data_IF_114922582525
#
_entry.id   IF_114922582525
#
_cell.length_a   1.000
_cell.length_b   1.000
_cell.length_c   1.000
_cell.angle_alpha   90.00
_cell.angle_beta   90.00
_cell.angle_gamma   90.00
#
_symmetry.space_group_name_H-M   'P 1'
#
loop_
_entity.id
_entity.type
_entity.pdbx_description
1 polymer ?
#
# COMPACT_ATOMS: atom_id res chain seq x y z
N UNK A 1 3.34 -41.70 11.32
CA UNK A 1 2.98 -40.34 10.77
C UNK A 1 3.56 -39.33 9.88
N UNK A 2 3.65 -39.05 8.44
CA UNK A 2 4.03 -38.56 8.13
C UNK A 2 4.03 -37.27 8.36
N UNK A 3 4.75 -35.97 7.97
CA UNK A 3 4.24 -34.63 8.57
C UNK A 3 3.83 -34.27 6.92
N UNK A 4 2.53 -33.47 7.18
CA UNK A 4 2.13 -33.36 5.82
C UNK A 4 2.57 -31.63 5.23
N UNK A 5 3.14 -31.95 4.62
CA UNK A 5 3.95 -30.64 4.09
C UNK A 5 2.96 -29.88 3.36
N UNK A 6 3.15 -28.97 3.83
CA UNK A 6 2.20 -27.72 2.79
C UNK A 6 2.36 -27.65 1.43
N UNK A 7 1.56 -27.70 0.64
CA UNK A 7 1.96 -27.84 -0.62
C UNK A 7 2.94 -26.54 -1.28
N UNK A 8 3.25 -25.64 -0.80
CA UNK A 8 3.51 -24.28 -0.71
C UNK A 8 4.83 -24.33 -0.38
N UNK A 9 5.00 -24.89 0.69
CA UNK A 9 6.82 -24.93 1.20
C UNK A 9 7.64 -26.17 0.52
N UNK A 10 7.02 -26.89 -1.11
CA UNK A 10 7.44 -26.86 -2.05
C UNK A 10 8.24 -26.14 -3.17
N UNK A 11 7.60 -24.92 -3.27
CA UNK A 11 8.05 -23.74 -3.58
C UNK A 11 9.24 -23.14 -3.79
N UNK A 12 9.65 -22.72 -4.59
CA UNK A 12 11.26 -22.23 -4.61
C UNK A 12 11.06 -21.16 -4.21
N UNK A 13 12.12 -19.61 -3.81
CA UNK A 13 11.37 -18.58 -3.18
C UNK A 13 11.37 -17.81 -5.02
N UNK A 14 11.61 -18.13 -5.95
CA UNK A 14 11.73 -17.33 -6.83
C UNK A 14 10.26 -17.14 -7.71
N UNK A 15 9.63 -18.95 -7.49
CA UNK A 15 8.08 -18.88 -7.74
C UNK A 15 7.59 -17.94 -6.97
N UNK A 16 7.30 -18.05 -5.68
CA UNK A 16 6.68 -17.20 -4.60
C UNK A 16 7.15 -16.35 -4.32
N UNK A 17 7.89 -15.60 -5.58
CA UNK A 17 8.20 -14.05 -5.33
C UNK A 17 7.31 -13.47 -6.64
N UNK A 18 7.49 -14.86 -7.82
CA UNK A 18 6.76 -14.13 -8.88
C UNK A 18 5.15 -14.10 -8.43
N UNK A 19 5.03 -15.43 -7.78
CA UNK A 19 3.32 -14.94 -7.13
C UNK A 19 2.88 -14.00 -6.49
N UNK A 20 3.98 -13.55 -5.73
CA UNK A 20 4.01 -12.20 -4.59
C UNK A 20 3.60 -10.69 -5.71
N UNK A 21 4.27 -10.77 -6.90
CA UNK A 21 3.96 -9.88 -7.69
C UNK A 21 2.49 -9.79 -8.83
N UNK A 22 2.27 -11.05 -8.80
CA UNK A 22 1.40 -11.22 -9.49
C UNK A 22 -0.16 -10.95 -8.38
N UNK A 23 0.30 -11.02 -7.17
CA UNK A 23 -1.49 -10.40 -6.26
C UNK A 23 -0.83 -9.10 -6.00
N UNK A 24 0.30 -8.25 -5.85
CA UNK A 24 0.72 -6.73 -6.10
C UNK A 24 0.18 -6.25 -7.22
N UNK A 25 0.29 -6.92 -8.55
CA UNK A 25 -0.95 -6.07 -9.88
C UNK A 25 -1.86 -6.27 -9.75
N UNK A 26 -2.23 -7.09 -8.84
CA UNK A 26 -3.90 -7.04 -9.03
C UNK A 26 -4.86 -6.55 -7.85
N UNK A 27 -3.68 -6.70 -6.09
CA UNK A 27 -4.17 -6.73 -5.04
C UNK A 27 -3.10 -5.30 -4.49
N UNK A 28 -4.21 -4.07 -3.92
CA UNK A 28 -3.86 -2.71 -3.33
C UNK A 28 -3.01 -2.79 -1.78
N UNK A 29 -3.01 -3.69 -1.11
CA UNK A 29 -2.62 -3.98 0.16
C UNK A 29 -2.18 -5.44 0.44
N UNK A 30 -1.78 -5.94 -1.10
CA UNK A 30 -0.40 -7.31 -1.02
C UNK A 30 0.34 -7.53 0.02
N UNK A 31 1.17 -6.46 0.12
CA UNK A 31 2.73 -6.88 1.04
C UNK A 31 3.03 -6.98 2.09
N UNK A 32 1.82 -6.57 2.96
CA UNK A 32 1.47 -6.41 4.03
C UNK A 32 0.70 -7.82 4.77
N UNK A 33 -0.25 -8.29 3.96
CA UNK A 33 -1.13 -9.52 4.45
C UNK A 33 0.09 -10.60 3.71
N UNK A 34 0.75 -10.76 3.07
CA UNK A 34 1.64 -11.57 2.43
C UNK A 34 2.88 -11.89 3.62
N UNK A 35 3.40 -10.81 4.11
CA UNK A 35 4.67 -10.60 4.90
C UNK A 35 4.10 -11.15 6.67
N UNK A 36 2.58 -11.41 6.95
CA UNK A 36 2.46 -12.09 8.03
C UNK A 36 2.49 -13.35 8.08
N UNK A 37 1.76 -13.98 6.93
CA UNK A 37 1.58 -15.46 6.90
C UNK A 37 2.96 -16.18 7.21
N UNK A 38 3.98 -16.12 7.08
CA UNK A 38 4.67 -17.12 8.09
C UNK A 38 6.24 -16.46 7.65
N UNK A 39 7.14 -16.68 8.27
CA UNK A 39 8.92 -16.46 8.28
C UNK A 39 9.27 -16.21 6.81
N UNK A 40 9.34 -17.18 6.35
CA UNK A 40 9.66 -17.41 4.62
C UNK A 40 9.16 -16.54 3.91
N UNK A 41 7.88 -16.38 3.68
CA UNK A 41 7.27 -15.29 3.52
C UNK A 41 7.59 -13.82 3.15
N UNK A 42 7.44 -13.69 4.60
CA UNK A 42 8.30 -12.16 5.36
C UNK A 42 9.84 -12.22 4.59
N UNK A 43 10.41 -13.04 4.79
CA UNK A 43 11.68 -13.38 4.22
C UNK A 43 11.53 -12.84 2.44
N UNK A 44 10.72 -13.29 1.92
CA UNK A 44 10.98 -13.18 0.71
C UNK A 44 9.99 -11.67 0.42
N UNK A 45 9.22 -11.35 1.00
CA UNK A 45 8.78 -9.90 0.57
C UNK A 45 9.80 -8.73 1.08
N UNK A 46 10.36 -9.21 1.80
CA UNK A 46 12.18 -8.50 2.31
C UNK A 46 12.89 -8.40 1.26
N UNK A 47 12.80 -9.43 0.51
CA UNK A 47 13.96 -9.58 -0.57
C UNK A 47 13.53 -9.01 -1.91
N UNK A 48 12.07 -8.89 -1.92
CA UNK A 48 11.40 -8.16 -3.36
C UNK A 48 11.05 -6.81 -3.55
N UNK A 49 11.58 -6.23 -3.15
CA UNK A 49 11.43 -4.05 -3.20
C UNK A 49 10.62 -3.95 -4.08
N UNK A 50 10.25 -4.53 -5.21
CA UNK A 50 8.97 -4.27 -6.28
C UNK A 50 7.28 -4.18 -5.47
N UNK A 51 7.22 -4.89 -4.61
CA UNK A 51 6.12 -5.16 -4.16
C UNK A 51 5.89 -4.05 -3.35
N UNK A 52 6.78 -3.15 -2.97
CA UNK A 52 6.28 -2.19 -1.77
C UNK A 52 6.46 -0.81 -2.53
N UNK A 53 6.32 -0.49 -4.01
CA UNK A 53 6.45 0.56 -4.79
C UNK A 53 5.24 1.28 -4.94
N UNK A 54 4.15 0.85 -4.64
CA UNK A 54 2.36 1.31 -4.81
C UNK A 54 1.81 1.95 -3.73
N UNK A 55 1.47 3.03 -3.75
CA UNK A 55 0.94 4.31 -2.30
C UNK A 55 -0.01 4.55 -2.89
N UNK A 56 -1.13 3.84 -1.99
CA UNK A 56 -2.62 4.18 -1.74
C UNK A 56 -3.07 4.95 -0.46
N UNK A 57 -3.00 6.34 -1.27
CA UNK A 57 -3.25 7.23 -0.02
C UNK A 57 -5.03 7.60 -0.10
N UNK A 58 -5.58 7.55 0.93
CA UNK A 58 -6.88 7.78 1.53
C UNK A 58 -7.54 6.61 1.56
N UNK A 59 -7.48 5.26 1.17
CA UNK A 59 -8.26 4.49 1.65
C UNK A 59 -8.40 3.96 3.11
N UNK A 60 -7.62 4.00 3.90
CA UNK A 60 -7.65 3.32 5.38
C UNK A 60 -8.42 4.20 6.77
N UNK A 61 -9.25 5.17 6.13
CA UNK A 61 -9.60 6.08 7.48
C UNK A 61 -10.86 6.42 6.61
N UNK A 62 -11.70 6.11 8.14
CA UNK A 62 -13.15 6.79 8.03
C UNK A 62 -13.14 8.16 8.16
N UNK A 63 -14.72 8.69 7.47
CA UNK A 63 -14.97 9.99 7.81
C UNK A 63 -14.48 10.56 9.03
N UNK A 64 -14.67 9.89 9.86
CA UNK A 64 -14.62 10.16 11.48
C UNK A 64 -13.27 10.58 11.96
N UNK A 65 -12.04 10.71 11.43
CA UNK A 65 -11.11 10.76 11.67
C UNK A 65 -10.94 11.84 12.56
N UNK A 66 -9.78 11.82 13.70
CA UNK A 66 -9.78 13.54 15.05
C UNK A 66 -8.60 13.87 14.15
N UNK A 67 -9.16 14.94 14.18
CA UNK A 67 -7.94 16.29 13.33
C UNK A 67 -7.84 17.20 14.67
N UNK A 68 -6.17 17.47 14.78
CA UNK A 68 -5.97 18.27 15.22
C UNK A 68 -5.15 19.71 14.56
N UNK A 69 -5.47 20.55 14.59
CA UNK A 69 -4.50 21.53 13.74
C UNK A 69 -4.44 21.21 12.32
N UNK A 70 -5.47 20.54 11.20
CA UNK A 70 -5.49 19.92 9.97
C UNK A 70 -4.39 18.44 9.51
N UNK A 71 -4.07 17.84 10.75
CA UNK A 71 -3.54 17.35 10.99
C UNK A 71 -4.21 15.91 11.61
N UNK A 72 -4.41 14.65 10.61
CA UNK A 72 -4.98 14.14 11.41
C UNK A 72 -4.25 12.93 12.49
N UNK A 73 -4.61 12.74 13.60
CA UNK A 73 -4.06 12.07 14.91
C UNK A 73 -3.63 10.56 15.11
N UNK A 74 -5.10 10.19 14.08
CA UNK A 74 -4.79 8.40 13.87
C UNK A 74 -4.32 8.15 12.48
N UNK A 75 -3.90 8.83 11.81
CA UNK A 75 -3.09 8.44 10.61
C UNK A 75 -1.94 7.76 10.77
N UNK A 76 -1.24 7.75 12.61
CA UNK A 76 -0.32 7.24 12.85
C UNK A 76 -0.05 5.58 12.31
N UNK A 77 -0.69 4.70 12.02
CA UNK A 77 -0.31 3.58 11.35
C UNK A 77 -0.02 3.42 10.21
N UNK A 78 -1.12 4.28 9.25
CA UNK A 78 -0.79 4.53 7.86
C UNK A 78 0.45 5.35 7.55
N UNK A 79 0.98 6.30 8.37
CA UNK A 79 2.00 7.60 8.22
C UNK A 79 3.35 6.28 7.86
N UNK A 80 3.40 5.02 9.15
CA UNK A 80 4.46 3.95 9.54
C UNK A 80 4.01 3.36 8.67
N UNK A 81 3.15 3.32 7.73
CA UNK A 81 2.96 1.84 6.68
C UNK A 81 4.29 2.64 5.47
N UNK A 82 3.47 3.87 5.48
CA UNK A 82 4.01 4.51 4.12
C UNK A 82 5.76 4.88 4.34
N UNK A 83 6.04 5.02 5.70
CA UNK A 83 7.81 5.01 5.61
C UNK A 83 8.18 3.89 5.71
N UNK A 84 7.85 2.58 5.69
CA UNK A 84 7.92 1.08 5.89
C UNK A 84 8.22 1.13 4.59
N UNK A 85 7.04 1.45 3.93
CA UNK A 85 7.38 1.02 2.47
C UNK A 85 7.91 1.74 1.66
N UNK A 86 8.15 3.38 2.15
CA UNK A 86 9.34 3.97 1.49
C UNK A 86 10.46 3.36 1.81
N UNK A 87 10.89 2.71 2.70
CA UNK A 87 12.32 2.43 3.22
C UNK A 87 12.58 1.09 2.33
N UNK A 88 11.91 0.07 2.23
CA UNK A 88 11.57 -1.14 1.55
C UNK A 88 11.78 -1.06 0.07
N UNK A 89 10.81 -0.20 -0.82
CA UNK A 89 11.45 0.15 -1.99
C UNK A 89 12.42 0.49 -2.83
N UNK A 90 13.07 0.69 -1.66
CA UNK A 90 14.80 1.23 -1.84
C UNK A 90 14.96 2.50 -2.87
N UNK A 91 15.48 2.60 -4.14
CA UNK A 91 15.47 3.42 -4.88
C UNK A 91 15.00 3.33 -6.37
N UNK A 92 14.36 2.51 -6.16
CA UNK A 92 13.19 1.89 -7.25
C UNK A 92 11.96 2.53 -7.24
N UNK A 93 11.63 3.24 -8.91
CA UNK A 93 10.65 3.94 -9.03
C UNK A 93 9.34 3.35 -7.78
N UNK A 94 8.16 4.37 -7.59
CA UNK A 94 7.07 4.42 -7.41
C UNK A 94 6.04 4.93 -7.69
N UNK A 95 4.51 4.64 -7.41
CA UNK A 95 3.39 4.51 -7.74
C UNK A 95 2.04 5.50 -7.09
N UNK A 96 1.80 6.61 -6.98
CA UNK A 96 1.41 6.73 -6.29
C UNK A 96 -0.10 7.01 -6.49
N UNK A 97 -1.38 6.72 -5.86
CA UNK A 97 -2.65 6.37 -6.23
C UNK A 97 -3.19 6.97 -5.27
N UNK A 98 -3.64 8.48 -5.61
CA UNK A 98 -5.05 9.17 -4.34
C UNK A 98 -6.17 8.92 -4.75
N UNK A 99 -6.72 8.50 -3.72
CA UNK A 99 -8.48 7.94 -3.83
C UNK A 99 -8.69 8.66 -2.79
N UNK A 100 -10.28 9.35 -3.39
CA UNK A 100 -11.32 9.55 -2.21
C UNK A 100 -11.06 11.25 -1.97
N UNK A 101 -12.02 12.11 -1.53
CA UNK A 101 -11.78 13.04 -1.09
C UNK A 101 -10.68 13.19 0.25
N UNK A 102 -10.12 14.07 -0.02
CA UNK A 102 -8.78 14.37 0.89
C UNK A 102 -8.90 14.72 2.21
N UNK A 103 -9.09 13.30 3.04
CA UNK A 103 -8.86 13.78 4.70
C UNK A 103 -7.61 14.40 5.34
N UNK A 104 -7.37 14.86 6.41
CA UNK A 104 -5.94 15.58 6.69
C UNK A 104 -5.37 14.63 6.70
N UNK A 105 -6.03 13.39 6.69
CA UNK A 105 -4.55 11.58 6.81
C UNK A 105 -3.84 11.45 5.81
N UNK A 106 -4.83 12.18 4.56
CA UNK A 106 -3.56 12.18 3.33
C UNK A 106 -2.42 13.32 3.53
N UNK A 107 -2.84 14.50 4.40
CA UNK A 107 -1.64 14.99 4.16
C UNK A 107 -0.13 14.77 4.63
N UNK A 108 -0.52 13.82 5.95
CA UNK A 108 0.81 13.30 6.64
C UNK A 108 1.68 12.48 5.25
N UNK A 109 0.80 11.54 4.85
CA UNK A 109 1.50 10.31 3.88
C UNK A 109 1.91 11.32 2.77
N UNK A 110 1.37 12.10 2.42
CA UNK A 110 1.79 13.10 1.22
C UNK A 110 2.74 13.62 1.52
N UNK A 111 3.11 14.37 2.19
CA UNK A 111 4.22 15.08 3.14
C UNK A 111 5.29 14.22 3.38
N UNK A 112 5.38 13.15 3.16
CA UNK A 112 6.24 11.78 3.36
C UNK A 112 6.67 11.69 1.68
N UNK A 113 5.40 11.50 0.87
CA UNK A 113 6.17 10.94 -0.50
C UNK A 113 6.36 12.14 -1.41
N UNK A 114 6.21 13.48 -0.86
CA UNK A 114 6.55 14.46 -1.92
C UNK A 114 8.53 14.76 -1.63
N UNK A 115 8.82 14.13 -0.60
CA UNK A 115 9.75 14.22 -0.24
C UNK A 115 10.97 12.95 -1.41
N UNK A 116 10.15 12.26 -1.95
CA UNK A 116 10.85 11.29 -3.16
C UNK A 116 10.02 11.22 -4.16
N UNK A 117 9.37 12.61 -4.72
CA UNK A 117 8.91 12.99 -6.04
C UNK A 117 10.13 12.21 -7.08
N UNK A 118 11.71 12.36 -7.33
CA UNK A 118 12.48 12.03 -8.04
C UNK A 118 12.00 10.57 -8.55
N UNK A 119 11.56 9.52 -7.44
CA UNK A 119 11.55 8.41 -8.18
C UNK A 119 10.00 8.17 -8.44
N UNK A 120 8.94 9.33 -8.65
CA UNK A 120 7.83 8.78 -8.62
C UNK A 120 7.64 8.51 -10.40
N UNK A 121 7.14 7.12 -10.83
CA UNK A 121 7.23 6.35 -11.90
C UNK A 121 5.44 7.21 -12.62
N UNK A 122 4.74 6.98 -11.79
CA UNK A 122 3.07 7.54 -12.14
C UNK A 122 2.71 8.06 -10.75
N UNK A 123 1.35 9.23 -10.97
CA UNK A 123 0.50 9.76 -10.30
C UNK A 123 -0.33 9.50 -10.72
N UNK A 124 -2.03 9.14 -9.65
CA UNK A 124 -2.97 9.03 -10.36
C UNK A 124 -4.24 9.81 -9.31
N UNK A 125 -5.07 10.93 -9.05
CA UNK A 125 -5.94 11.26 -8.07
C UNK A 125 -6.93 11.08 -8.69
N UNK A 126 -7.86 10.33 -8.22
CA UNK A 126 -8.99 9.77 -8.94
C UNK A 126 -9.86 10.70 -7.75
N UNK A 127 -11.30 11.28 -8.36
CA UNK A 127 -12.45 12.07 -8.02
C UNK A 127 -12.93 11.20 -7.47
N UNK A 128 -13.45 10.88 -6.20
CA UNK A 128 -14.90 10.24 -6.29
C UNK A 128 -15.61 10.33 -7.28
N UNK A 129 -16.38 9.57 -7.74
CA UNK A 129 -17.80 9.48 -8.67
C UNK A 129 -18.80 10.51 -7.90
N UNK A 130 -19.11 11.81 -8.42
CA UNK A 130 -19.70 12.73 -7.90
C UNK A 130 -21.77 11.74 -9.16
N UNK A 131 -22.48 11.20 -7.76
CA UNK A 131 -23.63 10.74 -8.10
C UNK A 131 -24.33 12.21 -8.42
N UNK A 132 -24.14 12.41 -9.96
CA UNK A 132 -24.90 13.45 -10.28
C UNK A 132 -26.94 12.89 -10.26
N UNK A 133 -27.07 13.46 -8.92
CA UNK A 133 -28.27 13.54 -8.67
C UNK A 133 -29.34 14.36 -10.18
N UNK A 134 -29.47 13.66 -10.65
CA UNK A 134 -30.55 14.08 -11.59
C UNK A 134 -32.13 15.21 -10.78
N UNK A 135 -31.87 15.84 -10.44
CA UNK A 135 -33.07 16.63 -9.80
C UNK A 135 -33.97 16.63 -11.47
N UNK A 136 -34.59 16.14 -11.47
CA UNK A 136 -35.94 16.13 -12.43
C UNK A 136 -36.52 17.15 -11.75
N UNK A 137 -36.61 18.51 -11.99
CA UNK A 137 -37.90 19.11 -11.78
C UNK A 137 -39.08 19.52 -13.08
#
# INVERSE_FOLDING_TARGET
>A
MQPSTSPISVLCDELLSTIFLIDFYNSKEAPWNLAVVCKTWRRICLLTPEIWTRFNVGRDHDLECKVVDKTCVDSQLQISRCCLKLQRSQARPIQVDIEGPSPSCSISMMRALVQHTLRWESFQSRRPYESVNTTQQ
#
